data_IF_734649200449
#
_entry.id   IF_734649200449
#
_cell.length_a   1.000
_cell.length_b   1.000
_cell.length_c   1.000
_cell.angle_alpha   90.00
_cell.angle_beta   90.00
_cell.angle_gamma   90.00
#
_symmetry.space_group_name_H-M   'P 1'
#
loop_
_entity.id
_entity.type
_entity.pdbx_description
1 polymer ?
#
# COMPACT_ATOMS: atom_id res chain seq x y z
N UNK A 1 34.84 -67.46 37.07
CA UNK A 1 36.28 -67.22 37.07
C UNK A 1 36.75 -66.28 36.03
N UNK A 2 37.33 -65.09 36.79
CA UNK A 2 38.55 -64.78 36.66
C UNK A 2 38.85 -63.51 35.34
N UNK A 3 39.06 -62.36 35.65
CA UNK A 3 40.23 -61.84 36.37
C UNK A 3 41.16 -61.59 34.95
N UNK A 4 41.85 -59.76 35.22
CA UNK A 4 42.93 -59.24 34.52
C UNK A 4 42.55 -58.60 33.82
N UNK A 5 42.86 -56.60 33.96
CA UNK A 5 43.70 -56.09 34.91
C UNK A 5 44.55 -56.32 34.06
N UNK A 6 45.70 -55.11 34.19
CA UNK A 6 45.66 -53.35 33.60
C UNK A 6 46.22 -53.14 32.30
N UNK A 7 46.50 -52.16 31.78
CA UNK A 7 47.52 -51.04 32.47
C UNK A 7 47.38 -49.61 31.38
N UNK A 8 47.12 -48.36 32.15
CA UNK A 8 47.83 -47.15 31.37
C UNK A 8 49.10 -47.00 31.66
N UNK A 9 49.92 -46.05 30.88
CA UNK A 9 51.16 -45.32 31.60
C UNK A 9 50.60 -43.79 30.86
N UNK A 10 51.05 -43.23 31.70
CA UNK A 10 50.93 -41.66 31.56
C UNK A 10 52.39 -40.85 31.12
N UNK A 11 51.96 -39.60 30.43
CA UNK A 11 52.82 -38.65 30.54
C UNK A 11 54.00 -38.78 29.10
N UNK A 12 53.87 -37.62 28.56
CA UNK A 12 55.19 -36.80 27.44
C UNK A 12 54.72 -35.61 26.33
N UNK A 13 54.83 -34.69 27.51
CA UNK A 13 54.83 -32.91 26.52
C UNK A 13 55.99 -33.25 25.92
N UNK A 14 55.64 -32.55 24.44
CA UNK A 14 56.00 -30.83 23.91
C UNK A 14 55.67 -31.12 22.50
N UNK A 15 55.42 -30.06 22.23
CA UNK A 15 55.84 -29.07 21.23
C UNK A 15 54.83 -29.37 19.87
N UNK A 16 54.21 -27.91 19.25
CA UNK A 16 54.01 -27.75 18.28
C UNK A 16 54.68 -27.99 16.66
N UNK A 17 53.22 -28.02 16.30
CA UNK A 17 53.06 -28.41 14.54
C UNK A 17 52.11 -28.07 14.19
N UNK A 18 51.58 -26.86 13.42
CA UNK A 18 50.61 -26.65 12.71
C UNK A 18 50.36 -26.92 11.65
N UNK A 19 49.62 -28.29 11.24
CA UNK A 19 49.18 -29.04 10.23
C UNK A 19 47.87 -28.80 9.52
N UNK A 20 47.55 -27.89 8.75
CA UNK A 20 46.17 -27.74 8.47
C UNK A 20 45.20 -28.73 7.43
N UNK A 21 44.20 -29.02 8.22
CA UNK A 21 43.60 -30.26 7.54
C UNK A 21 42.09 -29.60 7.76
N UNK A 22 41.87 -29.09 6.42
CA UNK A 22 40.32 -29.32 5.35
C UNK A 22 39.07 -29.32 6.94
N UNK A 23 38.53 -27.71 6.72
CA UNK A 23 36.68 -28.29 6.85
C UNK A 23 36.09 -27.42 5.90
N UNK A 24 35.93 -27.87 5.46
CA UNK A 24 34.89 -27.50 3.94
C UNK A 24 33.85 -27.43 4.60
N UNK A 25 33.33 -25.96 5.07
CA UNK A 25 31.99 -25.38 5.03
C UNK A 25 32.12 -24.78 3.94
N UNK A 26 31.30 -25.22 3.09
CA UNK A 26 30.66 -24.01 2.14
C UNK A 26 30.06 -23.25 2.78
N UNK A 27 30.05 -21.72 2.64
CA UNK A 27 29.50 -20.68 3.31
C UNK A 27 28.37 -20.69 1.60
N UNK A 28 27.72 -21.21 1.48
CA UNK A 28 26.51 -20.82 0.67
C UNK A 28 25.54 -20.43 1.53
N UNK A 29 25.68 -19.34 1.89
CA UNK A 29 24.62 -18.76 2.28
C UNK A 29 24.60 -16.62 2.37
N UNK A 30 24.46 -16.81 0.93
CA UNK A 30 24.56 -14.95 0.70
C UNK A 30 23.93 -14.84 -0.35
N UNK A 31 22.29 -15.44 -0.03
CA UNK A 31 21.37 -15.14 -0.27
C UNK A 31 20.08 -15.19 0.34
N UNK A 32 20.24 -14.65 1.30
CA UNK A 32 18.95 -14.27 2.38
C UNK A 32 18.56 -12.97 1.15
N UNK A 33 17.13 -13.01 1.38
CA UNK A 33 16.89 -12.09 0.37
C UNK A 33 17.15 -10.54 0.63
N UNK A 34 17.12 -9.80 -0.14
CA UNK A 34 17.18 -8.28 -0.56
C UNK A 34 16.48 -7.21 0.17
N UNK A 35 15.27 -8.47 -0.15
CA UNK A 35 13.94 -7.29 0.82
C UNK A 35 13.59 -7.27 2.03
N UNK A 36 14.18 -8.28 2.65
CA UNK A 36 14.08 -8.32 4.16
C UNK A 36 15.42 -7.30 4.64
N UNK A 37 16.09 -6.79 3.94
CA UNK A 37 17.12 -6.24 4.59
C UNK A 37 16.14 -4.45 4.86
N UNK A 38 16.25 -3.88 5.64
CA UNK A 38 15.91 -2.87 6.24
C UNK A 38 16.36 -1.01 5.39
N UNK A 39 15.32 -1.33 4.04
CA UNK A 39 15.56 -0.30 3.12
C UNK A 39 15.72 0.99 4.04
N UNK A 40 16.86 1.39 3.85
CA UNK A 40 17.55 2.65 4.70
C UNK A 40 17.00 3.64 4.02
N UNK A 41 16.28 4.97 4.26
CA UNK A 41 15.30 5.79 3.76
C UNK A 41 16.88 6.37 2.62
N UNK A 42 17.80 6.58 2.44
CA UNK A 42 19.06 6.92 2.16
C UNK A 42 19.49 6.32 0.56
N UNK A 43 18.92 4.67 0.86
CA UNK A 43 19.49 3.85 -0.83
C UNK A 43 18.14 3.98 -1.67
N UNK A 44 16.81 4.96 -1.25
CA UNK A 44 15.73 4.86 -2.35
C UNK A 44 16.08 5.95 -3.12
N UNK A 45 16.17 5.86 -3.98
CA UNK A 45 16.03 6.50 -5.85
C UNK A 45 14.99 7.66 -4.94
N UNK A 46 15.72 8.57 -5.86
CA UNK A 46 14.99 10.42 -5.19
C UNK A 46 13.77 10.74 -5.59
N UNK A 47 13.02 9.95 -6.96
CA UNK A 47 11.79 9.81 -7.28
C UNK A 47 11.15 8.75 -6.18
N UNK A 48 11.68 7.73 -5.66
CA UNK A 48 10.86 7.51 -4.68
C UNK A 48 10.91 8.11 -3.33
N UNK A 49 11.73 8.60 -2.88
CA UNK A 49 12.32 9.11 -1.71
C UNK A 49 10.86 10.44 -1.97
N UNK A 50 10.68 11.31 -3.23
CA UNK A 50 9.71 12.18 -3.20
C UNK A 50 8.47 12.03 -3.10
N UNK A 51 8.02 10.37 -3.54
CA UNK A 51 6.76 9.83 -3.69
C UNK A 51 6.18 10.07 -2.21
N UNK A 52 7.31 8.99 -1.53
CA UNK A 52 7.07 8.47 -0.32
C UNK A 52 6.95 10.07 0.71
N UNK A 53 7.45 10.74 0.53
CA UNK A 53 7.08 12.09 0.94
C UNK A 53 5.53 12.59 0.74
N UNK A 54 5.07 12.41 -0.45
CA UNK A 54 4.07 12.67 -0.84
C UNK A 54 2.79 12.07 -0.27
N UNK A 55 3.02 10.69 0.21
CA UNK A 55 2.26 9.80 0.54
C UNK A 55 1.72 10.32 2.12
N UNK A 56 3.32 10.38 2.68
CA UNK A 56 3.21 9.93 4.33
C UNK A 56 2.50 11.95 4.67
N UNK A 57 2.47 12.58 3.55
CA UNK A 57 2.29 14.19 4.04
C UNK A 57 0.76 14.39 3.70
N UNK A 58 0.11 13.12 2.45
CA UNK A 58 -1.20 13.37 2.34
C UNK A 58 -1.94 12.26 3.54
N UNK A 59 -1.50 11.85 4.17
CA UNK A 59 -2.28 10.74 5.31
C UNK A 59 -2.23 12.06 6.42
N UNK A 60 -1.19 12.73 6.68
CA UNK A 60 -1.12 13.56 7.89
C UNK A 60 -2.10 14.59 8.08
N UNK A 61 -2.24 15.24 6.29
CA UNK A 61 -3.31 16.45 6.28
C UNK A 61 -4.42 15.51 6.31
N UNK A 62 -4.88 14.36 5.56
CA UNK A 62 -6.19 13.63 5.90
C UNK A 62 -6.69 14.09 7.89
N UNK A 63 -5.65 13.22 8.17
CA UNK A 63 -6.20 12.75 9.85
C UNK A 63 -6.24 14.18 10.17
N UNK A 64 -5.26 15.74 10.21
CA UNK A 64 -5.73 16.95 10.82
C UNK A 64 -6.95 17.57 9.88
N UNK A 65 -6.93 17.13 9.11
CA UNK A 65 -8.79 17.67 8.46
C UNK A 65 -9.66 17.08 9.13
N UNK A 66 -9.49 15.92 9.53
CA UNK A 66 -10.71 14.90 10.56
C UNK A 66 -10.97 15.65 12.12
N UNK A 67 -9.23 15.90 12.40
CA UNK A 67 -9.20 15.98 13.78
C UNK A 67 -10.34 17.97 13.82
N UNK A 68 -10.52 18.95 12.23
CA UNK A 68 -10.79 20.05 12.66
C UNK A 68 -12.85 19.93 12.66
N UNK A 69 -13.20 18.80 12.23
CA UNK A 69 -14.44 17.96 11.68
C UNK A 69 -15.34 17.74 13.22
N UNK A 70 -15.79 18.46 14.43
CA UNK A 70 -16.93 18.73 15.43
C UNK A 70 -17.06 19.90 15.88
N UNK A 71 -18.00 20.39 16.67
CA UNK A 71 -19.40 20.29 15.98
C UNK A 71 -19.85 21.95 15.38
N UNK A 72 -20.30 22.17 13.88
CA UNK A 72 -20.50 23.52 14.02
C UNK A 72 -22.22 23.67 14.66
N UNK A 73 -22.11 24.36 15.70
CA UNK A 73 -24.00 24.37 15.93
C UNK A 73 -24.77 25.42 15.04
N UNK A 74 -25.54 24.35 14.47
CA UNK A 74 -26.50 25.19 13.72
C UNK A 74 -27.56 26.46 14.33
N UNK A 75 -26.87 28.05 13.91
CA UNK A 75 -27.68 28.61 13.54
C UNK A 75 -28.85 29.19 12.51
N UNK A 76 -29.96 28.70 12.89
CA UNK A 76 -30.86 28.95 11.72
C UNK A 76 -31.17 30.42 11.94
N UNK A 77 -31.44 31.00 10.77
CA UNK A 77 -31.82 32.44 10.62
C UNK A 77 -32.41 32.61 9.35
N UNK A 78 -33.58 33.01 8.85
CA UNK A 78 -34.11 32.51 8.08
C UNK A 78 -34.79 34.36 7.06
N UNK A 79 -34.74 34.23 5.66
CA UNK A 79 -34.99 35.29 4.75
C UNK A 79 -34.49 36.73 4.38
N UNK A 80 -34.32 36.70 2.76
CA UNK A 80 -35.16 37.36 1.87
C UNK A 80 -34.52 36.74 0.69
N UNK A 81 -35.64 37.74 -0.07
CA UNK A 81 -35.85 36.92 -1.81
C UNK A 81 -34.86 37.54 -2.89
N UNK A 82 -34.78 36.81 -3.71
CA UNK A 82 -34.72 37.18 -5.28
C UNK A 82 -33.73 38.03 -5.90
N UNK A 83 -32.55 37.31 -6.92
CA UNK A 83 -32.65 37.69 -8.07
C UNK A 83 -32.04 36.32 -9.18
N UNK A 84 -32.39 36.65 -10.50
CA UNK A 84 -32.69 35.41 -11.19
C UNK A 84 -31.64 35.20 -12.39
N UNK A 85 -31.31 33.99 -12.70
CA UNK A 85 -31.06 33.92 -14.13
C UNK A 85 -28.98 33.83 -14.21
N UNK A 86 -28.68 32.71 -14.20
CA UNK A 86 -27.75 31.73 -14.86
C UNK A 86 -27.57 30.34 -14.30
N UNK A 87 -28.88 29.73 -14.08
CA UNK A 87 -27.98 28.43 -14.07
C UNK A 87 -28.26 27.46 -15.28
N UNK A 88 -26.69 28.00 -15.77
CA UNK A 88 -25.91 27.11 -16.49
C UNK A 88 -26.16 25.65 -16.26
N UNK A 89 -26.72 25.07 -16.28
CA UNK A 89 -26.28 23.46 -16.38
C UNK A 89 -25.47 22.90 -15.08
N UNK A 90 -25.27 22.91 -13.74
CA UNK A 90 -24.68 22.29 -13.46
C UNK A 90 -25.21 21.04 -12.15
N UNK A 91 -25.80 20.58 -12.81
CA UNK A 91 -26.33 18.72 -12.14
C UNK A 91 -26.07 18.06 -12.81
N UNK A 92 -25.40 17.10 -12.28
CA UNK A 92 -24.69 15.50 -12.49
C UNK A 92 -23.56 15.47 -13.23
N UNK A 93 -22.35 16.15 -12.67
CA UNK A 93 -20.89 16.28 -13.01
C UNK A 93 -20.07 15.31 -11.74
N UNK A 94 -21.02 15.01 -10.51
CA UNK A 94 -20.00 14.54 -9.27
C UNK A 94 -19.77 13.04 -8.84
N UNK A 95 -20.33 12.66 -10.28
CA UNK A 95 -19.65 10.93 -9.93
C UNK A 95 -18.78 10.52 -11.01
N UNK A 96 -18.33 11.31 -11.77
CA UNK A 96 -17.26 10.59 -12.56
C UNK A 96 -15.85 10.82 -11.93
N UNK A 97 -15.22 9.75 -11.46
CA UNK A 97 -13.93 9.49 -11.23
C UNK A 97 -12.68 9.58 -11.82
N UNK A 98 -12.08 10.99 -11.81
CA UNK A 98 -11.40 11.44 -12.65
C UNK A 98 -9.81 11.54 -11.81
N UNK A 99 -8.79 11.13 -12.14
CA UNK A 99 -7.55 10.77 -12.06
C UNK A 99 -7.22 11.94 -11.94
N UNK A 100 -7.71 12.98 -12.10
CA UNK A 100 -6.63 14.50 -12.08
C UNK A 100 -6.95 14.75 -10.36
N UNK A 101 -8.57 14.29 -10.26
CA UNK A 101 -9.09 15.35 -9.05
C UNK A 101 -8.77 13.90 -7.65
N UNK A 102 -7.98 12.74 -7.61
CA UNK A 102 -7.92 12.03 -6.89
C UNK A 102 -6.31 12.30 -6.51
N UNK A 103 -5.75 13.16 -5.39
CA UNK A 103 -3.96 13.03 -5.50
C UNK A 103 -3.46 11.62 -5.05
N UNK A 104 -3.70 11.02 -4.36
CA UNK A 104 -3.55 9.18 -4.12
C UNK A 104 -3.25 8.63 -5.75
N UNK A 105 -4.19 8.42 -6.24
CA UNK A 105 -4.21 7.79 -7.44
C UNK A 105 -3.22 8.30 -8.52
N UNK A 106 -3.19 9.67 -8.40
CA UNK A 106 -2.34 10.50 -9.25
C UNK A 106 -0.69 10.38 -8.97
N UNK A 107 -0.24 10.12 -7.62
CA UNK A 107 0.91 9.55 -6.95
C UNK A 107 1.06 8.78 -7.67
N UNK A 108 0.98 7.40 -7.34
CA UNK A 108 0.44 6.29 -7.76
C UNK A 108 0.48 5.46 -9.05
N UNK A 109 -0.29 6.79 -9.82
CA UNK A 109 0.20 6.64 -11.84
C UNK A 109 1.21 6.87 -12.28
N UNK A 110 1.86 7.74 -11.73
CA UNK A 110 2.90 8.72 -12.09
C UNK A 110 4.40 7.84 -11.93
N UNK A 111 4.08 6.71 -11.26
CA UNK A 111 5.37 5.76 -10.48
C UNK A 111 5.51 4.73 -11.36
N UNK A 112 6.96 4.23 -12.14
CA UNK A 112 7.07 2.75 -12.54
C UNK A 112 7.03 1.72 -11.66
N UNK A 113 6.80 0.85 -11.85
CA UNK A 113 6.33 -0.74 -10.35
C UNK A 113 7.24 -0.78 -9.52
N UNK A 114 8.30 -0.73 -10.13
CA UNK A 114 9.18 -0.99 -8.80
C UNK A 114 9.85 0.12 -8.43
N UNK A 115 9.37 1.26 -8.79
CA UNK A 115 9.51 2.55 -8.16
C UNK A 115 8.68 2.67 -6.89
N UNK A 116 7.52 2.10 -7.25
CA UNK A 116 6.32 1.82 -6.25
C UNK A 116 6.45 0.89 -5.40
N UNK A 117 7.23 -0.52 -5.96
CA UNK A 117 7.39 -1.66 -4.94
C UNK A 117 8.63 -0.89 -3.86
N UNK A 118 9.25 -0.32 -4.47
CA UNK A 118 10.34 0.41 -3.03
C UNK A 118 9.66 1.75 -2.15
N UNK A 119 8.40 2.46 -2.63
CA UNK A 119 7.92 3.24 -1.83
C UNK A 119 7.19 2.48 -0.75
N UNK A 120 6.43 1.35 -1.26
CA UNK A 120 5.46 0.73 -0.54
C UNK A 120 6.67 -0.59 0.87
N UNK A 121 7.82 -0.70 -0.11
CA UNK A 121 8.56 -1.48 1.31
C UNK A 121 9.52 -0.35 2.60
N UNK A 122 9.40 0.77 1.44
CA UNK A 122 10.12 1.60 2.70
C UNK A 122 9.15 2.07 3.56
N UNK A 123 7.43 2.41 3.14
CA UNK A 123 6.72 2.47 4.40
C UNK A 123 5.91 0.95 5.22
N UNK A 124 6.54 -0.17 4.82
CA UNK A 124 6.19 -0.92 5.45
C UNK A 124 7.54 -1.07 6.56
N UNK A 125 8.48 -0.87 6.58
CA UNK A 125 9.80 -0.96 7.29
C UNK A 125 9.64 0.62 8.46
N UNK A 126 9.42 1.90 8.23
CA UNK A 126 9.22 3.00 8.59
C UNK A 126 8.37 3.72 8.79
N UNK A 127 6.90 3.35 7.89
CA UNK A 127 5.60 3.84 8.47
C UNK A 127 4.61 3.30 8.02
N UNK A 128 4.62 1.89 8.87
CA UNK A 128 3.65 1.06 8.66
C UNK A 128 2.00 1.23 8.87
N UNK A 129 2.06 2.48 10.20
CA UNK A 129 0.68 3.32 10.32
C UNK A 129 0.25 3.85 9.32
N UNK A 130 1.00 4.21 8.73
CA UNK A 130 0.64 5.66 7.50
C UNK A 130 0.54 4.53 6.44
N UNK A 131 0.41 3.47 5.93
CA UNK A 131 0.50 2.78 5.01
C UNK A 131 -1.00 1.72 4.95
N UNK A 132 -1.44 2.04 6.44
CA UNK A 132 -2.05 0.91 7.12
C UNK A 132 -2.88 1.94 6.83
N UNK A 133 -3.60 3.18 7.10
CA UNK A 133 -4.46 4.61 7.23
C UNK A 133 -4.58 4.67 5.42
N UNK A 134 -3.27 4.77 4.55
CA UNK A 134 -3.76 4.93 3.27
C UNK A 134 -4.54 3.92 2.63
N UNK A 135 -4.02 3.16 2.50
CA UNK A 135 -5.16 1.13 2.18
C UNK A 135 -6.53 1.55 2.70
N UNK A 136 -6.61 1.68 3.97
CA UNK A 136 -8.18 1.36 4.36
C UNK A 136 -8.96 2.80 4.51
N UNK A 137 -8.20 3.74 4.66
CA UNK A 137 -9.43 4.82 4.80
C UNK A 137 -9.21 6.13 3.48
N UNK A 138 -7.96 6.04 2.89
CA UNK A 138 -7.96 7.05 1.78
C UNK A 138 -7.59 6.46 0.47
N UNK A 139 -7.95 5.39 0.29
CA UNK A 139 -7.82 4.73 -1.18
C UNK A 139 -9.02 4.81 -1.39
N UNK A 140 -9.09 6.20 -2.47
CA UNK A 140 -10.82 5.96 -3.20
C UNK A 140 -10.62 4.47 -4.61
N UNK A 141 -11.93 4.54 -4.84
CA UNK A 141 -12.02 4.13 -6.25
C UNK A 141 -11.16 3.92 -7.04
N UNK A 142 -10.56 5.29 -7.38
CA UNK A 142 -9.58 5.38 -8.96
C UNK A 142 -8.25 4.96 -8.21
N UNK A 143 -7.66 5.40 -7.07
CA UNK A 143 -6.55 4.69 -6.50
C UNK A 143 -6.51 3.34 -6.33
N UNK A 144 -7.80 2.54 -5.97
CA UNK A 144 -7.74 0.97 -5.83
C UNK A 144 -7.56 0.39 -7.18
N UNK A 145 -8.47 1.00 -8.13
CA UNK A 145 -7.86 0.11 -9.64
C UNK A 145 -6.33 0.52 -9.94
N UNK A 146 -5.84 1.99 -9.69
CA UNK A 146 -4.25 2.40 -10.40
C UNK A 146 -3.57 1.59 -9.57
N UNK A 147 -4.02 1.38 -8.04
CA UNK A 147 -3.01 0.26 -7.19
C UNK A 147 -2.96 -1.02 -7.69
N UNK A 148 -3.96 -1.80 -8.15
CA UNK A 148 -4.11 -2.71 -8.23
C UNK A 148 -3.85 -2.90 -10.00
N UNK A 149 -3.64 -1.84 -10.81
CA UNK A 149 -3.11 -2.19 -12.08
C UNK A 149 -1.36 -2.00 -12.06
N UNK A 150 -0.96 -1.92 -10.78
CA UNK A 150 0.20 -1.33 -10.66
C UNK A 150 1.08 -2.66 -10.01
N UNK A 151 0.11 -3.22 -9.27
CA UNK A 151 0.52 -4.86 -8.50
C UNK A 151 0.82 -5.87 -9.80
N UNK A 152 -0.28 -5.49 -10.76
CA UNK A 152 -0.33 -6.38 -12.07
C UNK A 152 0.68 -6.30 -12.92
N UNK A 153 1.15 -5.06 -13.15
CA UNK A 153 2.29 -4.25 -13.77
C UNK A 153 3.85 -4.83 -13.22
N UNK A 154 3.70 -4.52 -11.81
CA UNK A 154 4.79 -5.41 -10.66
C UNK A 154 5.25 -6.53 -10.82
N UNK A 155 4.22 -7.24 -10.51
CA UNK A 155 4.37 -8.87 -10.83
C UNK A 155 4.54 -9.98 -12.29
N UNK A 156 4.78 -8.96 -13.13
CA UNK A 156 5.17 -9.07 -14.74
C UNK A 156 7.06 -8.75 -14.57
N UNK A 157 7.64 -8.29 -13.51
CA UNK A 157 8.76 -7.48 -13.52
C UNK A 157 9.71 -8.19 -12.67
N UNK A 158 9.14 -8.95 -11.60
CA UNK A 158 9.67 -9.48 -10.03
C UNK A 158 9.74 -11.18 -10.43
N UNK A 159 10.67 -12.00 -9.82
CA UNK A 159 10.33 -13.61 -9.94
C UNK A 159 9.21 -13.64 -8.43
N UNK A 160 8.45 -14.92 -8.94
CA UNK A 160 7.51 -15.41 -7.74
C UNK A 160 8.41 -15.46 -6.28
N UNK A 161 9.10 -15.79 -6.08
CA UNK A 161 9.94 -15.59 -4.69
C UNK A 161 9.80 -14.00 -4.23
N UNK A 162 10.24 -13.15 -5.21
CA UNK A 162 10.67 -11.90 -4.59
C UNK A 162 9.17 -10.85 -4.63
N UNK A 163 8.23 -11.32 -5.12
CA UNK A 163 7.18 -11.77 -5.55
C UNK A 163 5.99 -12.21 -4.12
N UNK A 164 6.07 -13.21 -3.63
CA UNK A 164 5.62 -13.75 -2.32
C UNK A 164 6.01 -12.92 -1.04
N UNK A 165 7.31 -12.50 -1.36
CA UNK A 165 7.71 -11.77 -0.22
C UNK A 165 7.26 -10.50 0.22
N UNK A 166 7.57 -9.77 -1.08
CA UNK A 166 7.09 -8.30 -0.74
C UNK A 166 5.42 -8.15 -0.82
N UNK A 167 4.54 -9.41 -0.93
CA UNK A 167 3.10 -8.98 -0.35
C UNK A 167 3.00 -9.84 0.86
N UNK A 168 3.99 -10.71 1.21
CA UNK A 168 4.21 -10.98 2.55
C UNK A 168 4.18 -10.03 3.73
N UNK A 169 5.30 -8.91 3.35
CA UNK A 169 5.48 -7.56 4.06
C UNK A 169 4.85 -6.92 4.19
N UNK A 170 3.85 -6.30 2.66
CA UNK A 170 3.42 -5.50 2.69
C UNK A 170 1.59 -5.67 3.39
N UNK A 171 0.88 -7.31 3.25
CA UNK A 171 0.03 -7.46 4.32
C UNK A 171 0.23 -7.93 5.48
N UNK A 172 1.50 -8.18 5.40
CA UNK A 172 1.91 -7.89 6.95
C UNK A 172 2.11 -6.85 8.22
N UNK A 173 1.91 -6.05 7.68
CA UNK A 173 1.15 -4.54 8.36
C UNK A 173 0.34 -3.96 9.35
N UNK A 174 -0.95 -4.68 8.41
CA UNK A 174 -2.06 -4.79 8.54
C UNK A 174 -2.69 -5.86 10.09
N UNK A 175 -3.39 -5.21 10.81
CA UNK A 175 -3.55 -6.02 12.04
C UNK A 175 -5.10 -7.35 11.57
N UNK A 176 -6.00 -7.05 10.26
CA UNK A 176 -6.51 -7.32 9.93
C UNK A 176 -6.34 -7.29 8.00
N UNK A 177 -5.58 -8.40 7.39
CA UNK A 177 -5.18 -8.27 6.05
C UNK A 177 -6.01 -8.21 5.24
N UNK A 178 -7.37 -9.15 6.11
CA UNK A 178 -8.42 -9.56 5.24
C UNK A 178 -9.65 -8.24 4.92
N UNK A 179 -9.44 -7.09 5.86
CA UNK A 179 -9.53 -6.02 5.83
C UNK A 179 -9.29 -4.90 4.15
N UNK A 180 -7.76 -5.16 4.63
CA UNK A 180 -7.21 -4.46 3.27
C UNK A 180 -7.38 -5.25 2.01
N UNK A 181 -7.22 -6.12 1.51
CA UNK A 181 -8.08 -6.81 0.63
C UNK A 181 -8.74 -6.49 0.45
N UNK A 182 -10.19 -6.36 1.41
CA UNK A 182 -11.74 -5.91 0.63
C UNK A 182 -11.80 -4.50 0.35
N UNK A 183 -10.54 -3.89 1.37
CA UNK A 183 -10.92 -2.56 1.08
C UNK A 183 -10.07 -2.60 -0.32
N UNK A 184 -9.44 -2.81 -0.95
CA UNK A 184 -8.89 -2.69 -2.03
C UNK A 184 -9.61 -3.03 -3.23
N UNK A 185 -10.30 -4.35 -2.78
CA UNK A 185 -11.16 -5.52 -4.00
C UNK A 185 -12.49 -4.06 -4.12
N UNK A 186 -13.53 -3.85 -2.83
CA UNK A 186 -14.17 -2.77 -2.71
C UNK A 186 -14.20 -1.91 -3.78
N UNK A 187 -13.02 -1.36 -3.79
CA UNK A 187 -12.71 0.15 -4.60
C UNK A 187 -12.73 -0.08 -5.70
N UNK A 188 -12.09 -1.74 -6.54
CA UNK A 188 -12.16 -1.79 -7.80
C UNK A 188 -13.30 -2.02 -8.37
N UNK A 189 -13.94 -2.96 -7.27
CA UNK A 189 -15.43 -2.98 -7.96
C UNK A 189 -16.16 -1.88 -7.95
N UNK A 190 -16.23 -0.98 -6.95
CA UNK A 190 -16.96 0.75 -6.85
C UNK A 190 -16.29 1.27 -8.38
N UNK A 191 -15.31 1.31 -8.54
CA UNK A 191 -14.61 1.74 -9.96
C UNK A 191 -15.31 1.37 -11.17
N UNK A 192 -15.41 -0.01 -11.30
CA UNK A 192 -16.07 -0.91 -12.38
C UNK A 192 -17.70 -0.36 -12.27
N UNK A 193 -18.08 -0.37 -11.24
CA UNK A 193 -19.38 -0.49 -11.44
C UNK A 193 -19.80 1.35 -11.60
N UNK A 194 -19.33 2.23 -11.36
CA UNK A 194 -19.01 4.04 -11.74
C UNK A 194 -19.09 3.73 -13.27
N UNK A 195 -17.68 2.96 -13.65
CA UNK A 195 -17.43 2.89 -15.14
C UNK A 195 -18.59 2.39 -15.87
N UNK A 196 -19.39 1.73 -15.58
CA UNK A 196 -20.20 0.78 -16.26
C UNK A 196 -21.72 1.61 -16.52
N UNK A 197 -21.76 2.51 -14.77
CA UNK A 197 -22.96 3.80 -15.07
C UNK A 197 -22.45 4.74 -16.07
N UNK A 198 -21.59 5.18 -16.12
CA UNK A 198 -21.10 6.40 -17.35
C UNK A 198 -21.22 5.70 -18.60
N UNK A 199 -21.10 4.85 -19.23
CA UNK A 199 -21.07 4.05 -20.16
C UNK A 199 -22.62 4.50 -20.64
N UNK A 200 -23.42 3.42 -19.68
CA UNK A 200 -25.08 3.61 -19.51
C UNK A 200 -25.91 4.82 -19.73
N UNK A 201 -25.06 6.18 -18.87
CA UNK A 201 -25.79 7.30 -18.87
C UNK A 201 -25.39 7.74 -20.22
N UNK A 202 -24.29 7.68 -20.77
CA UNK A 202 -23.45 8.35 -22.50
C UNK A 202 -24.62 7.35 -23.44
N UNK A 203 -25.27 6.33 -23.20
CA UNK A 203 -25.77 5.60 -24.28
C UNK A 203 -27.20 5.26 -24.33
N UNK A 204 -27.77 5.78 -22.72
CA UNK A 204 -28.99 5.26 -22.71
C UNK A 204 -29.81 6.37 -22.32
N UNK A 205 -29.09 7.47 -21.57
CA UNK A 205 -29.35 8.57 -20.99
C UNK A 205 -30.00 8.73 -19.79
N UNK A 206 -30.22 7.40 -19.07
CA UNK A 206 -30.95 6.91 -18.13
C UNK A 206 -30.46 7.52 -16.55
N UNK A 207 -30.92 8.66 -16.58
CA UNK A 207 -30.55 9.19 -15.43
C UNK A 207 -31.36 7.94 -13.92
N UNK A 208 -30.18 7.12 -13.64
CA UNK A 208 -30.65 6.56 -12.25
C UNK A 208 -30.94 7.39 -10.71
N UNK A 209 -30.80 8.51 -11.23
CA UNK A 209 -31.64 9.30 -10.06
C UNK A 209 -33.01 8.96 -9.78
N UNK A 210 -33.69 7.42 -8.99
CA UNK A 210 -35.03 7.19 -8.24
C UNK A 210 -35.63 8.25 -8.46
N UNK A 211 -37.33 7.67 -8.03
CA UNK A 211 -38.45 8.78 -8.64
C UNK A 211 -38.24 9.24 -7.05
N UNK A 212 -38.38 10.89 -7.97
CA UNK A 212 -38.31 12.24 -7.06
C UNK A 212 -39.60 12.21 -5.92
N UNK A 213 -39.48 12.01 -5.02
CA UNK A 213 -40.64 12.25 -3.63
C UNK A 213 -41.44 13.63 -4.42
N UNK A 214 -42.53 12.89 -4.85
CA UNK A 214 -43.59 13.80 -5.29
C UNK A 214 -44.40 14.40 -3.72
N UNK A 215 -43.69 15.69 -3.48
CA UNK A 215 -44.53 16.83 -2.51
C UNK A 215 -45.64 17.28 -3.38
N UNK A 216 -46.66 16.92 -2.50
CA UNK A 216 -47.99 17.22 -2.51
C UNK A 216 -48.52 17.91 -1.22
#
# INVERSE_FOLDING_TARGET
MEKHSCELPNNGESDNHESDLDQTCASKDLKGSKLKQRIMLHEVEPLALQALHKLVALVHDSVKVADRTEPVHSTSGNDSDVKVKSEQKRIVASDLFHLEDDPLAKILWTLEPLTLQNVFLAMVHNFPRTLEALILYLLSPVGAEVLTRKFEEMDQHITEEERNEFYQLFYGVFDDQFAAMKAILNGKESFALQAFKNVLDQYLGVNYDGPKPLVG
#
